data_IF_390668010715
#
_entry.id   IF_390668010715
#
_cell.length_a   1.000
_cell.length_b   1.000
_cell.length_c   1.000
_cell.angle_alpha   90.00
_cell.angle_beta   90.00
_cell.angle_gamma   90.00
#
_symmetry.space_group_name_H-M   'P 1'
#
loop_
_entity.id
_entity.type
_entity.pdbx_description
1 polymer ?
#
# COMPACT_ATOMS: atom_id res chain seq x y z
N UNK A 1 71.23 22.15 -8.77
CA UNK A 1 70.84 20.86 -9.55
C UNK A 1 69.95 20.80 -8.56
N UNK A 2 68.50 21.24 -8.57
CA UNK A 2 67.17 20.91 -8.29
C UNK A 2 66.26 20.96 -9.05
N UNK A 3 65.57 19.53 -9.23
CA UNK A 3 64.33 19.50 -10.25
C UNK A 3 63.11 19.72 -9.75
N UNK A 4 62.15 20.80 -9.96
CA UNK A 4 61.09 20.96 -9.34
C UNK A 4 59.99 19.69 -9.81
N UNK A 5 59.36 19.07 -9.66
CA UNK A 5 58.20 18.04 -10.00
C UNK A 5 57.40 18.57 -9.97
N UNK A 6 56.24 19.13 -11.13
CA UNK A 6 55.08 19.73 -11.17
C UNK A 6 54.10 18.40 -10.74
N UNK A 7 53.07 18.00 -10.03
CA UNK A 7 52.12 17.47 -9.96
C UNK A 7 50.86 18.02 -10.78
N UNK A 8 50.41 17.29 -11.79
CA UNK A 8 48.74 17.73 -12.19
C UNK A 8 48.26 17.03 -11.18
N UNK A 9 47.30 17.44 -10.74
CA UNK A 9 46.19 17.16 -10.06
C UNK A 9 45.29 17.10 -11.40
N UNK A 10 44.64 16.14 -11.58
CA UNK A 10 43.60 15.88 -12.44
C UNK A 10 42.10 15.58 -11.76
N UNK A 11 41.51 16.88 -11.81
CA UNK A 11 39.88 16.65 -11.25
C UNK A 11 39.46 15.47 -12.08
N UNK A 12 39.18 14.86 -11.81
CA UNK A 12 38.00 13.30 -11.97
C UNK A 12 36.79 14.04 -11.75
N UNK A 13 36.09 14.94 -12.78
CA UNK A 13 34.58 15.57 -12.58
C UNK A 13 33.97 14.02 -12.87
N UNK A 14 33.24 13.16 -11.56
CA UNK A 14 32.26 12.25 -12.01
C UNK A 14 30.85 12.94 -12.00
N UNK A 15 30.47 13.01 -13.47
CA UNK A 15 29.15 13.21 -13.73
C UNK A 15 27.98 12.23 -12.64
N UNK A 16 27.53 12.91 -11.08
CA UNK A 16 26.62 12.13 -10.72
C UNK A 16 25.75 12.01 -11.63
N UNK A 17 25.44 10.99 -12.43
CA UNK A 17 24.25 10.13 -12.57
C UNK A 17 23.13 10.27 -12.01
N UNK A 18 22.42 11.10 -12.00
CA UNK A 18 21.03 11.08 -11.37
C UNK A 18 20.74 9.54 -10.53
N UNK A 19 20.45 9.48 -9.56
CA UNK A 19 19.76 7.91 -9.34
C UNK A 19 18.49 8.24 -9.80
N UNK A 20 18.35 6.99 -10.61
CA UNK A 20 17.32 6.28 -11.11
C UNK A 20 16.60 6.24 -10.09
N UNK A 21 14.88 6.33 -10.31
CA UNK A 21 14.02 6.19 -9.41
C UNK A 21 13.79 4.41 -8.92
N UNK A 22 13.91 4.07 -7.66
CA UNK A 22 13.87 2.28 -7.13
C UNK A 22 12.57 2.03 -7.40
N UNK A 23 11.79 1.95 -8.22
CA UNK A 23 10.74 1.39 -8.66
C UNK A 23 11.12 -0.28 -8.15
N UNK A 24 10.62 -1.18 -6.97
CA UNK A 24 10.91 -2.36 -6.64
C UNK A 24 9.79 -3.26 -7.06
N UNK A 25 10.04 -3.86 -8.74
CA UNK A 25 9.32 -4.44 -9.36
C UNK A 25 9.54 -6.38 -8.71
N UNK A 26 10.74 -6.15 -8.37
CA UNK A 26 10.85 -7.94 -7.32
C UNK A 26 9.99 -8.00 -6.46
N UNK A 27 9.42 -7.24 -6.07
CA UNK A 27 8.35 -7.35 -4.50
C UNK A 27 6.83 -6.61 -5.11
N UNK A 28 6.12 -6.64 -6.23
CA UNK A 28 5.08 -5.97 -6.24
C UNK A 28 4.55 -5.56 -8.03
N UNK A 29 3.07 -4.86 -7.89
CA UNK A 29 3.13 -4.72 -9.35
C UNK A 29 2.40 -5.35 -10.35
N UNK A 30 2.51 -5.78 -11.66
CA UNK A 30 1.43 -6.60 -12.19
C UNK A 30 1.66 -7.73 -12.38
N UNK A 31 0.47 -9.10 -12.78
CA UNK A 31 0.68 -9.91 -12.64
C UNK A 31 -0.39 -10.42 -14.41
N UNK A 32 0.44 -11.52 -14.61
CA UNK A 32 -0.04 -11.87 -15.90
C UNK A 32 -0.82 -12.83 -15.86
N UNK A 33 -1.37 -13.78 -14.86
CA UNK A 33 -2.14 -14.84 -14.32
C UNK A 33 -2.03 -14.73 -12.95
N UNK A 34 -3.60 -15.48 -12.18
CA UNK A 34 -3.77 -15.52 -11.38
C UNK A 34 -3.58 -17.69 -10.55
N UNK A 35 -3.24 -17.91 -11.87
CA UNK A 35 -2.81 -19.34 -11.85
C UNK A 35 -1.59 -19.76 -10.92
N UNK A 36 -1.33 -20.52 -9.92
CA UNK A 36 -0.52 -20.91 -9.53
C UNK A 36 1.45 -21.37 -10.66
N UNK A 37 2.22 -20.59 -9.57
CA UNK A 37 3.38 -21.01 -10.75
C UNK A 37 3.60 -22.60 -10.52
N UNK A 38 3.98 -23.03 -12.03
CA UNK A 38 4.19 -25.13 -11.83
C UNK A 38 5.79 -25.01 -11.35
N UNK A 39 6.64 -23.74 -10.91
CA UNK A 39 7.92 -23.78 -10.78
C UNK A 39 8.35 -23.04 -9.28
N UNK A 40 7.78 -23.27 -8.32
CA UNK A 40 7.90 -22.92 -7.00
C UNK A 40 9.31 -22.83 -6.82
N UNK A 41 9.60 -21.29 -6.12
CA UNK A 41 11.04 -21.56 -5.51
C UNK A 41 11.20 -21.63 -4.19
N UNK A 42 12.11 -22.16 -3.32
CA UNK A 42 11.93 -22.58 -1.68
C UNK A 42 12.93 -21.37 -1.46
N UNK A 43 13.49 -20.48 -2.05
CA UNK A 43 14.30 -19.53 -1.57
C UNK A 43 13.91 -17.96 -1.52
N UNK A 44 13.71 -17.01 -0.94
CA UNK A 44 13.08 -15.87 -0.93
C UNK A 44 14.04 -15.11 -1.72
N UNK A 45 15.13 -15.20 -1.69
CA UNK A 45 16.52 -14.52 -2.74
C UNK A 45 16.22 -14.55 -4.05
N UNK A 46 15.62 -16.23 -4.61
CA UNK A 46 16.04 -16.96 -5.55
C UNK A 46 14.13 -16.18 -5.94
N UNK A 47 13.12 -15.83 -5.85
CA UNK A 47 11.96 -15.64 -6.01
C UNK A 47 12.46 -13.82 -6.05
N UNK A 48 12.95 -13.25 -5.39
CA UNK A 48 12.95 -11.92 -5.79
C UNK A 48 13.95 -11.67 -6.78
N UNK A 49 14.81 -12.08 -7.24
CA UNK A 49 15.84 -12.06 -7.97
C UNK A 49 14.76 -12.64 -9.86
N UNK A 50 14.08 -13.44 -9.47
CA UNK A 50 13.34 -14.21 -10.75
C UNK A 50 12.05 -12.67 -11.12
N UNK A 51 11.61 -12.31 -9.68
CA UNK A 51 10.68 -11.77 -10.11
C UNK A 51 11.02 -10.06 -10.99
N UNK A 52 12.10 -9.96 -10.32
CA UNK A 52 12.90 -8.76 -11.09
C UNK A 52 13.33 -8.57 -12.21
N UNK A 53 13.06 -10.03 -13.35
CA UNK A 53 13.51 -9.98 -14.69
C UNK A 53 12.46 -10.70 -15.35
N UNK A 54 11.23 -10.61 -14.75
CA UNK A 54 10.36 -11.77 -14.93
C UNK A 54 9.46 -11.42 -16.20
N UNK A 55 9.53 -11.61 -17.62
CA UNK A 55 8.29 -11.07 -18.57
C UNK A 55 7.10 -11.67 -18.50
N UNK A 56 6.67 -12.84 -17.33
CA UNK A 56 5.35 -13.48 -17.07
C UNK A 56 5.27 -13.50 -15.72
N UNK A 57 4.41 -12.85 -15.03
CA UNK A 57 4.63 -13.35 -13.83
C UNK A 57 3.33 -13.95 -13.03
N UNK A 58 3.52 -14.85 -12.24
CA UNK A 58 2.54 -15.28 -11.78
C UNK A 58 1.74 -14.85 -9.95
N UNK A 59 0.86 -14.93 -10.01
CA UNK A 59 0.34 -14.14 -8.69
C UNK A 59 0.66 -14.32 -7.67
N UNK A 60 0.96 -15.67 -7.27
CA UNK A 60 1.40 -16.51 -5.78
C UNK A 60 2.84 -16.49 -6.07
N UNK A 61 3.96 -15.94 -7.13
CA UNK A 61 4.96 -15.21 -6.81
C UNK A 61 5.25 -13.84 -6.21
N UNK A 62 4.55 -13.05 -6.36
CA UNK A 62 4.42 -11.66 -5.78
C UNK A 62 3.37 -11.42 -4.05
N UNK A 63 2.11 -12.12 -4.01
CA UNK A 63 1.00 -12.28 -3.58
C UNK A 63 0.55 -13.06 -2.82
N UNK A 64 0.08 -12.67 -1.42
CA UNK A 64 -1.28 -13.66 -1.14
C UNK A 64 -2.15 -13.00 -0.71
N UNK A 65 -3.27 -13.71 -0.80
CA UNK A 65 -4.71 -14.03 -1.06
C UNK A 65 -5.10 -14.05 0.29
N UNK A 66 -5.78 -13.23 0.84
CA UNK A 66 -6.56 -13.80 2.27
C UNK A 66 -8.37 -13.30 1.62
N UNK A 67 -8.86 -14.41 1.48
CA UNK A 67 -10.43 -14.25 0.81
C UNK A 67 -10.74 -15.83 1.27
N UNK A 68 -11.90 -15.38 1.27
CA UNK A 68 -12.73 -17.30 1.67
C UNK A 68 -12.38 -18.18 0.79
N UNK A 69 -12.56 -18.21 -0.60
CA UNK A 69 -12.22 -18.93 -1.47
C UNK A 69 -11.14 -17.97 -2.69
N UNK A 70 -10.03 -18.69 -3.56
CA UNK A 70 -9.68 -18.14 -4.59
C UNK A 70 -10.63 -17.28 -5.99
N UNK A 71 -11.86 -18.06 -5.62
CA UNK A 71 -12.78 -17.34 -7.15
C UNK A 71 -13.17 -16.24 -6.59
N UNK A 72 -12.90 -15.13 -5.32
CA UNK A 72 -13.15 -14.12 -4.79
C UNK A 72 -12.32 -13.05 -5.52
N UNK A 73 -11.13 -13.48 -6.52
CA UNK A 73 -10.32 -12.75 -7.28
C UNK A 73 -10.18 -12.82 -8.93
N UNK A 74 -10.17 -12.17 -9.35
CA UNK A 74 -10.03 -12.24 -10.86
C UNK A 74 -9.41 -11.21 -11.39
N UNK A 75 -8.47 -11.50 -12.15
CA UNK A 75 -7.91 -10.66 -13.62
C UNK A 75 -8.72 -10.91 -14.62
N UNK A 76 -9.02 -9.35 -14.71
CA UNK A 76 -10.16 -8.72 -15.99
C UNK A 76 -9.49 -7.29 -16.55
N UNK A 77 -10.35 -7.15 -17.68
CA UNK A 77 -9.65 -5.84 -18.15
C UNK A 77 -10.60 -4.92 -17.37
N UNK A 78 -9.69 -3.60 -17.40
CA UNK A 78 -9.81 -2.50 -16.72
C UNK A 78 -11.48 -2.20 -17.45
N UNK A 79 -12.36 -2.22 -16.01
CA UNK A 79 -13.62 -1.31 -17.06
C UNK A 79 -14.04 -0.24 -17.16
N UNK A 80 -13.35 0.54 -17.57
CA UNK A 80 -13.12 1.78 -17.87
C UNK A 80 -12.37 1.38 -19.44
N UNK A 81 -12.09 0.63 -19.84
CA UNK A 81 -11.48 0.46 -21.08
C UNK A 81 -9.80 0.44 -20.93
N UNK A 82 -8.89 0.34 -22.20
CA UNK A 82 -8.08 -0.08 -22.22
C UNK A 82 -7.59 -1.02 -21.92
N UNK A 83 -5.79 -1.22 -22.18
CA UNK A 83 -4.61 -2.33 -22.42
C UNK A 83 -4.86 -2.96 -20.76
N UNK A 84 -4.81 -1.75 -19.89
CA UNK A 84 -4.41 -2.50 -18.45
C UNK A 84 -5.68 -3.64 -17.80
N UNK A 85 -4.89 -4.57 -17.95
CA UNK A 85 -5.53 -5.49 -16.84
C UNK A 85 -5.58 -4.93 -15.13
N UNK A 86 -6.98 -5.33 -14.14
CA UNK A 86 -6.94 -5.31 -13.08
C UNK A 86 -7.54 -6.43 -12.38
N UNK A 87 -7.74 -6.06 -10.89
CA UNK A 87 -8.01 -7.25 -9.87
C UNK A 87 -9.65 -7.01 -9.52
N UNK A 88 -10.59 -7.60 -9.71
CA UNK A 88 -11.90 -7.86 -9.12
C UNK A 88 -11.65 -8.70 -8.11
N UNK A 89 -12.61 -7.88 -6.79
CA UNK A 89 -12.36 -8.61 -5.46
C UNK A 89 -14.07 -8.63 -5.33
N UNK A 90 -14.36 -9.83 -5.06
CA UNK A 90 -15.90 -10.10 -4.89
C UNK A 90 -15.85 -10.20 -3.65
N UNK A 91 -16.54 -10.13 -2.89
CA UNK A 91 -17.13 -10.30 -1.22
C UNK A 91 -18.76 -10.61 -1.04
N UNK A 92 -19.13 -11.82 -0.73
CA UNK A 92 -20.56 -11.74 -0.55
C UNK A 92 -20.91 -12.04 1.04
N UNK A 93 -22.03 -11.90 1.60
CA UNK A 93 -22.44 -11.84 3.10
C UNK A 93 -22.71 -13.30 3.56
N UNK A 94 -22.43 -14.42 2.66
CA UNK A 94 -22.30 -15.81 3.15
C UNK A 94 -21.01 -16.32 3.26
N UNK A 95 -19.81 -15.42 2.83
CA UNK A 95 -18.85 -15.99 2.46
C UNK A 95 -18.24 -16.90 3.94
N UNK A 96 -17.34 -17.64 4.91
CA UNK A 96 -16.90 -17.29 5.85
C UNK A 96 -16.28 -16.29 6.21
N UNK A 97 -15.83 -16.09 7.64
CA UNK A 97 -14.87 -15.17 7.78
C UNK A 97 -13.49 -15.57 7.72
N UNK A 98 -12.58 -15.01 7.08
CA UNK A 98 -11.09 -15.14 6.96
C UNK A 98 -9.87 -14.55 8.37
N UNK A 99 -9.61 -15.10 9.46
CA UNK A 99 -9.12 -14.45 10.60
C UNK A 99 -10.29 -12.93 11.17
N UNK A 100 -11.31 -13.69 11.46
CA UNK A 100 -12.40 -12.58 12.06
C UNK A 100 -13.00 -12.21 11.74
N UNK A 101 -12.38 -11.27 9.96
CA UNK A 101 -13.75 -10.61 9.50
C UNK A 101 -13.77 -11.16 7.88
N UNK A 102 -15.06 -10.71 7.22
CA UNK A 102 -15.01 -10.81 5.30
C UNK A 102 -14.23 -10.11 4.76
N UNK A 103 -13.21 -10.53 4.50
CA UNK A 103 -12.49 -9.74 3.18
C UNK A 103 -12.23 -10.82 1.54
N UNK A 104 -11.57 -9.95 1.18
CA UNK A 104 -10.75 -11.01 0.05
C UNK A 104 -9.65 -9.47 -0.03
N UNK A 105 -8.31 -9.85 0.24
CA UNK A 105 -7.32 -8.90 -0.02
C UNK A 105 -6.40 -9.29 -0.44
N UNK A 106 -5.53 -8.45 -1.32
CA UNK A 106 -4.22 -9.22 -1.76
C UNK A 106 -2.99 -8.45 -0.92
N UNK A 107 -1.84 -8.77 -0.46
CA UNK A 107 -0.67 -8.72 0.05
C UNK A 107 0.58 -8.60 -0.56
N UNK A 108 1.47 -8.23 -1.03
CA UNK A 108 2.49 -8.88 -1.37
C UNK A 108 3.59 -9.41 -0.54
N UNK A 109 3.94 -11.31 -0.73
CA UNK A 109 4.93 -11.59 0.00
C UNK A 109 5.74 -11.06 0.75
N UNK A 110 6.79 -10.74 0.03
CA UNK A 110 8.01 -10.33 0.97
C UNK A 110 8.08 -8.68 1.01
N UNK A 111 7.65 -7.90 1.55
CA UNK A 111 7.19 -6.67 1.54
C UNK A 111 6.59 -6.86 3.08
N UNK A 112 8.06 -6.18 3.70
CA UNK A 112 7.79 -5.71 5.38
C UNK A 112 9.00 -4.41 5.48
N UNK A 113 8.39 -3.09 6.28
CA UNK A 113 9.40 -2.31 6.42
C UNK A 113 9.07 -2.16 7.41
N UNK A 114 10.35 -2.14 8.78
CA UNK A 114 9.98 -1.91 10.25
C UNK A 114 10.30 0.03 10.30
N UNK A 115 11.26 0.85 9.95
CA UNK A 115 11.40 1.81 10.08
C UNK A 115 12.03 2.34 8.53
N UNK A 116 12.00 3.60 8.28
CA UNK A 116 12.53 4.25 7.09
C UNK A 116 11.83 4.57 5.96
N UNK A 117 12.36 5.02 5.33
CA UNK A 117 11.66 5.74 3.82
C UNK A 117 11.44 4.35 2.76
N UNK A 118 9.90 4.01 2.73
CA UNK A 118 9.51 3.57 1.44
C UNK A 118 8.21 4.44 0.65
N UNK A 119 8.35 3.71 -0.33
CA UNK A 119 6.64 4.18 -1.30
C UNK A 119 6.02 3.20 -1.38
N UNK A 120 4.43 3.58 -1.00
CA UNK A 120 3.49 2.75 -1.95
C UNK A 120 2.98 3.31 -3.10
N UNK A 121 1.80 2.56 -4.10
CA UNK A 121 0.85 3.15 -4.73
C UNK A 121 0.34 2.23 -5.00
N UNK A 122 -1.33 2.52 -4.92
CA UNK A 122 -2.62 1.62 -4.79
C UNK A 122 -3.65 2.16 -5.20
N UNK A 123 -4.53 1.56 -6.22
CA UNK A 123 -5.51 1.87 -6.62
C UNK A 123 -6.69 1.17 -7.07
N UNK A 124 -8.05 1.94 -6.63
CA UNK A 124 -9.59 1.14 -6.62
C UNK A 124 -10.20 1.97 -7.63
N UNK A 125 -11.28 1.07 -7.83
CA UNK A 125 -12.59 1.49 -8.34
C UNK A 125 -13.67 0.96 -7.54
N UNK A 126 -14.65 1.75 -7.41
CA UNK A 126 -15.88 1.58 -6.65
C UNK A 126 -17.18 1.37 -8.23
N UNK A 127 -17.44 0.42 -8.67
CA UNK A 127 -18.47 0.10 -9.80
C UNK A 127 -19.75 0.71 -9.80
N UNK A 128 -20.44 0.65 -10.63
CA UNK A 128 -21.45 1.34 -10.84
C UNK A 128 -22.47 1.00 -9.59
N UNK A 129 -22.37 -0.92 -9.59
CA UNK A 129 -23.58 -1.57 -8.35
C UNK A 129 -23.16 -1.48 -7.16
N UNK A 130 -22.03 -0.34 -6.46
CA UNK A 130 -21.35 0.09 -5.66
C UNK A 130 -23.42 0.15 -4.55
N UNK A 131 -23.06 -1.16 -3.66
CA UNK A 131 -24.23 -0.48 -2.15
C UNK A 131 -23.25 0.74 -1.35
N UNK A 132 -23.61 1.44 -1.53
CA UNK A 132 -23.27 2.62 0.19
C UNK A 132 -24.10 1.91 1.30
N UNK A 133 -23.52 1.73 2.61
CA UNK A 133 -23.45 1.31 3.73
C UNK A 133 -22.66 2.12 3.83
N UNK A 134 -23.32 2.76 5.76
CA UNK A 134 -22.51 2.88 7.06
C UNK A 134 -21.78 2.06 8.05
N UNK A 135 -21.44 1.28 7.34
CA UNK A 135 -20.39 0.03 7.53
C UNK A 135 -19.05 0.38 7.21
N UNK A 136 -18.21 0.28 8.10
CA UNK A 136 -16.71 0.58 7.04
C UNK A 136 -16.18 -0.69 6.12
N UNK A 137 -16.05 -0.05 5.27
CA UNK A 137 -15.06 -1.31 4.03
C UNK A 137 -13.78 -0.72 3.87
N UNK A 138 -13.09 -1.48 4.60
CA UNK A 138 -11.32 -0.97 4.25
C UNK A 138 -10.97 -1.27 2.86
N UNK A 139 -10.32 -0.99 2.15
CA UNK A 139 -10.40 -0.75 0.59
C UNK A 139 -8.35 -0.66 0.72
N UNK A 140 -8.17 0.18 0.70
CA UNK A 140 -6.42 -0.20 1.05
C UNK A 140 -5.91 -0.31 2.13
N UNK A 141 -4.85 -0.51 2.65
CA UNK A 141 -4.33 -0.47 4.14
C UNK A 141 -2.12 -0.41 4.03
N UNK A 142 -1.90 0.21 4.81
CA UNK A 142 -0.29 0.04 5.32
C UNK A 142 -0.82 -0.87 6.68
N UNK A 143 -1.02 -2.04 6.62
CA UNK A 143 -0.87 -2.74 7.38
C UNK A 143 0.13 -2.91 8.54
N UNK A 144 0.27 -3.49 9.74
CA UNK A 144 1.63 -3.84 10.68
C UNK A 144 1.63 -5.37 10.85
N UNK A 145 2.62 -5.62 11.44
CA UNK A 145 2.97 -6.84 11.80
C UNK A 145 3.25 -6.55 13.41
N UNK A 146 2.38 -7.48 14.22
CA UNK A 146 1.27 -7.04 15.52
C UNK A 146 2.70 -7.81 16.26
N UNK A 147 2.69 -7.21 17.28
CA UNK A 147 3.22 -8.09 18.49
C UNK A 147 2.35 -8.76 19.35
N UNK A 148 2.12 -7.93 20.56
CA UNK A 148 0.95 -8.68 21.56
C UNK A 148 -0.41 -7.74 20.80
N UNK A 149 0.06 -6.93 21.06
CA UNK A 149 -1.53 -6.10 21.14
C UNK A 149 -2.19 -5.76 19.41
N UNK A 150 -3.59 -6.45 19.10
CA UNK A 150 -4.27 -6.26 17.84
C UNK A 150 -4.64 -4.79 17.87
N UNK A 151 -4.07 -4.13 16.29
CA UNK A 151 -3.99 -2.73 16.49
C UNK A 151 -4.77 -2.07 15.19
N UNK A 152 -5.33 -1.28 14.88
CA UNK A 152 -5.58 -0.91 13.47
C UNK A 152 -4.43 -0.63 12.83
N UNK A 153 -4.56 -0.75 11.36
CA UNK A 153 -3.49 -0.53 10.73
C UNK A 153 -2.77 1.05 10.56
N UNK A 154 -1.40 1.61 10.24
CA UNK A 154 -1.22 2.57 10.24
C UNK A 154 -1.69 3.66 9.71
N UNK A 155 -1.62 2.94 8.70
CA UNK A 155 -2.84 4.08 7.32
C UNK A 155 -4.28 2.54 6.85
N UNK A 156 -4.95 3.15 6.66
CA UNK A 156 -6.26 2.36 6.31
C UNK A 156 -7.26 3.58 5.14
N UNK A 157 -7.19 2.84 3.78
CA UNK A 157 -8.48 3.63 2.75
C UNK A 157 -9.60 3.12 3.78
N UNK A 158 -10.41 4.07 3.86
CA UNK A 158 -12.11 3.22 4.08
C UNK A 158 -13.17 4.19 3.69
N UNK A 159 -14.01 3.01 2.98
CA UNK A 159 -15.34 3.67 2.31
C UNK A 159 -16.02 3.24 3.71
N UNK A 160 -17.40 4.36 3.69
CA UNK A 160 -18.10 4.39 4.79
C UNK A 160 -19.40 5.47 4.39
N UNK A 161 -20.02 4.94 4.42
CA UNK A 161 -21.48 5.72 4.20
C UNK A 161 -21.09 6.36 2.32
N UNK A 162 -21.56 7.35 1.95
CA UNK A 162 -20.60 8.18 0.59
C UNK A 162 -19.30 8.61 0.74
N UNK A 163 -18.75 8.60 1.94
CA UNK A 163 -17.21 8.95 2.14
C UNK A 163 -16.05 7.75 1.96
N UNK A 164 -15.02 8.74 1.20
CA UNK A 164 -13.65 7.82 1.39
C UNK A 164 -12.69 8.83 1.97
N UNK A 165 -12.47 8.02 2.93
CA UNK A 165 -11.58 8.55 3.90
C UNK A 165 -10.13 7.32 4.27
N UNK A 166 -9.46 8.45 4.77
CA UNK A 166 -7.97 7.73 4.93
C UNK A 166 -7.94 7.92 6.66
N UNK A 167 -7.56 6.76 7.15
CA UNK A 167 -7.79 6.60 8.49
C UNK A 167 -6.19 6.38 9.02
N UNK A 168 -5.76 7.31 9.89
CA UNK A 168 -4.14 7.02 10.72
C UNK A 168 -4.19 6.78 11.78
N UNK A 169 -3.47 5.57 12.30
CA UNK A 169 -2.79 5.28 13.61
C UNK A 169 -1.76 5.04 14.02
N UNK A 170 -1.82 4.75 15.23
CA UNK A 170 0.33 5.03 15.99
C UNK A 170 0.22 4.83 17.13
N UNK A 171 0.95 4.44 17.96
CA UNK A 171 1.62 4.65 19.52
C UNK A 171 2.86 4.17 19.19
N UNK A 172 3.42 5.05 20.05
CA UNK A 172 4.92 4.97 20.31
C UNK A 172 5.34 3.83 21.70
N UNK A 173 4.58 3.81 22.39
CA UNK A 173 4.32 2.65 23.52
C UNK A 173 4.61 1.54 22.98
N UNK A 174 5.16 0.79 24.26
CA UNK A 174 5.23 -0.88 24.02
C UNK A 174 4.36 -1.53 23.86
N UNK A 175 4.42 -2.41 22.13
CA UNK A 175 3.19 -3.18 22.26
C UNK A 175 3.47 -4.46 22.38
N UNK A 176 4.30 -4.97 23.29
CA UNK A 176 4.45 -6.23 23.88
C UNK A 176 3.28 -6.48 25.09
N UNK A 177 2.80 -5.45 25.79
CA UNK A 177 1.92 -5.04 26.62
C UNK A 177 2.35 -5.58 28.29
N UNK A 178 3.34 -5.19 28.05
CA UNK A 178 4.15 -5.54 29.39
C UNK A 178 4.85 -4.12 29.84
N UNK A 179 5.07 -3.78 30.93
CA UNK A 179 5.88 -2.84 31.26
C UNK A 179 4.58 -2.05 32.20
N UNK A 180 5.54 -0.83 32.45
CA UNK A 180 4.41 0.42 32.98
C UNK A 180 3.74 1.78 32.09
N UNK A 181 4.11 1.44 30.88
CA UNK A 181 3.57 2.40 29.67
C UNK A 181 3.30 1.25 28.95
N UNK A 182 2.38 0.37 29.00
CA UNK A 182 1.70 -0.14 27.73
C UNK A 182 1.01 0.42 26.69
N UNK A 183 1.20 -0.19 25.07
CA UNK A 183 0.42 0.15 24.09
C UNK A 183 -1.16 -0.38 24.50
N UNK A 184 -2.20 0.38 24.05
CA UNK A 184 -3.57 -0.12 24.79
C UNK A 184 -4.03 0.18 23.37
N UNK A 185 -5.65 -0.43 23.01
CA UNK A 185 -6.23 0.18 22.13
C UNK A 185 -7.05 2.21 22.59
N UNK A 186 -7.20 2.12 23.95
CA UNK A 186 -7.50 3.55 24.18
C UNK A 186 -6.64 4.00 24.02
N UNK A 187 -5.46 4.04 24.20
CA UNK A 187 -3.81 5.08 24.19
C UNK A 187 -3.56 4.81 22.56
N UNK A 188 -3.79 4.41 21.65
CA UNK A 188 -3.36 4.56 20.29
C UNK A 188 -4.00 5.56 19.75
N UNK A 189 -2.98 6.55 19.33
CA UNK A 189 -3.81 7.96 18.55
C UNK A 189 -4.88 7.26 17.01
N UNK A 190 -5.55 8.23 16.62
CA UNK A 190 -6.04 8.05 15.48
C UNK A 190 -6.26 9.46 15.30
N UNK A 191 -6.48 9.25 13.46
CA UNK A 191 -6.84 10.66 12.75
C UNK A 191 -7.30 10.10 11.69
N UNK A 192 -8.69 10.80 11.28
CA UNK A 192 -9.75 10.42 10.25
C UNK A 192 -9.50 11.88 9.15
N UNK A 193 -9.10 11.76 8.40
CA UNK A 193 -9.26 12.80 6.90
C UNK A 193 -10.50 12.18 5.83
N UNK A 194 -11.37 12.86 5.70
CA UNK A 194 -12.33 12.73 4.41
C UNK A 194 -11.57 12.99 3.24
N UNK A 195 -11.30 11.93 2.53
CA UNK A 195 -10.33 12.44 1.26
C UNK A 195 -11.73 12.37 0.16
N UNK A 196 -12.68 12.18 -0.12
CA UNK A 196 -13.75 12.22 -1.39
C UNK A 196 -15.13 12.10 -1.07
N UNK A 197 -16.01 12.37 -1.10
CA UNK A 197 -17.15 11.72 -1.80
C UNK A 197 -16.96 10.63 -2.68
N UNK A 198 -17.75 9.26 -2.44
CA UNK A 198 -17.47 8.22 -3.59
C UNK A 198 -18.61 8.55 -4.62
N UNK A 199 -17.38 8.35 -5.69
CA UNK A 199 -18.31 8.64 -6.98
C UNK A 199 -18.19 7.01 -8.07
N UNK A 200 -19.00 6.13 -8.37
CA UNK A 200 -18.89 5.18 -9.26
C UNK A 200 -18.02 4.89 -10.46
N UNK A 201 -17.87 4.24 -10.88
CA UNK A 201 -16.73 4.39 -12.40
C UNK A 201 -15.95 5.46 -12.45
N UNK A 202 -14.99 5.31 -11.19
CA UNK A 202 -14.28 6.35 -11.62
C UNK A 202 -13.26 5.69 -9.99
N UNK A 203 -11.50 5.81 -11.27
CA UNK A 203 -10.18 5.36 -10.62
C UNK A 203 -10.46 6.31 -9.22
N UNK A 204 -9.64 6.28 -8.23
CA UNK A 204 -9.11 6.58 -6.65
C UNK A 204 -7.70 5.95 -7.04
N UNK A 205 -6.70 7.01 -6.98
CA UNK A 205 -5.32 6.36 -7.13
C UNK A 205 -4.73 7.05 -5.79
N UNK A 206 -4.00 6.39 -4.65
CA UNK A 206 -3.14 6.85 -3.34
C UNK A 206 -1.53 6.79 -3.94
N UNK A 207 -1.17 7.36 -3.89
CA UNK A 207 0.46 7.06 -3.72
C UNK A 207 0.80 7.79 -1.82
N UNK A 208 1.55 6.59 -1.46
CA UNK A 208 2.25 7.03 -0.08
C UNK A 208 3.77 6.98 -0.01
N UNK A 209 4.17 8.39 0.37
CA UNK A 209 5.62 8.28 1.20
C UNK A 209 5.51 8.36 2.29
N UNK A 210 6.19 7.13 2.98
CA UNK A 210 6.13 6.70 4.07
C UNK A 210 7.94 6.61 4.87
N UNK A 211 8.01 7.71 5.85
CA UNK A 211 9.25 7.40 6.56
C UNK A 211 8.77 6.89 8.12
N UNK A 212 8.72 5.22 7.99
CA UNK A 212 7.96 5.08 9.52
C UNK A 212 9.31 5.08 10.52
N UNK A 213 8.55 5.52 11.16
CA UNK A 213 8.97 5.50 12.58
C UNK A 213 7.64 5.45 13.98
N UNK A 214 8.02 4.62 15.10
CA UNK A 214 7.23 4.71 15.98
C UNK A 214 7.80 5.73 17.26
N UNK A 215 8.97 5.87 17.20
CA UNK A 215 9.62 6.71 17.77
C UNK A 215 9.42 8.37 17.87
N UNK A 216 8.80 9.21 19.20
CA UNK A 216 8.63 10.34 19.01
C UNK A 216 9.20 11.26 18.45
N UNK A 217 9.13 12.24 17.68
CA UNK A 217 10.03 13.16 17.05
C UNK A 217 10.64 12.63 15.72
N UNK A 218 10.67 11.57 15.25
CA UNK A 218 11.11 10.72 14.26
C UNK A 218 9.94 10.11 13.06
N UNK A 219 9.99 10.48 11.83
CA UNK A 219 9.14 9.87 10.90
C UNK A 219 8.14 10.83 9.93
N UNK A 220 7.95 10.41 8.69
CA UNK A 220 7.32 11.55 8.22
C UNK A 220 6.19 10.64 7.06
N UNK A 221 5.18 11.04 7.04
CA UNK A 221 3.79 10.59 6.28
C UNK A 221 3.61 11.76 5.06
N UNK A 222 3.16 11.11 3.64
CA UNK A 222 2.87 12.30 2.72
C UNK A 222 1.81 11.64 2.06
N UNK A 223 0.76 11.44 1.84
CA UNK A 223 -0.70 10.52 1.18
C UNK A 223 -0.65 11.72 0.06
N UNK A 224 -1.08 11.03 -1.26
CA UNK A 224 -1.80 11.70 -2.26
C UNK A 224 -2.96 11.31 -2.99
N UNK A 225 -3.97 11.45 -3.11
CA UNK A 225 -4.96 10.63 -3.67
C UNK A 225 -5.45 11.37 -5.28
N UNK A 226 -5.42 11.06 -6.96
CA UNK A 226 -5.18 11.40 -7.71
C UNK A 226 -4.38 13.04 -7.54
N UNK A 227 -3.27 12.69 -7.37
CA UNK A 227 -2.18 13.62 -7.30
C UNK A 227 -2.30 14.54 -6.85
N UNK A 228 -3.13 14.85 -5.86
CA UNK A 228 -3.23 16.21 -4.86
C UNK A 228 -2.92 15.28 -3.48
N UNK A 229 -2.19 16.73 -2.55
CA UNK A 229 -1.91 15.69 -1.36
C UNK A 229 -3.30 16.04 -0.26
N UNK A 230 -3.21 14.79 0.15
CA UNK A 230 -4.29 14.41 0.77
C UNK A 230 -4.30 14.68 2.15
N UNK A 231 -3.00 14.13 3.00
CA UNK A 231 -2.83 14.62 4.66
C UNK A 231 -0.95 14.52 4.26
N UNK A 232 -0.11 15.17 4.81
CA UNK A 232 1.12 15.48 5.20
C UNK A 232 1.65 15.76 6.51
N UNK A 233 2.75 14.74 7.05
CA UNK A 233 3.24 14.84 8.78
C UNK A 233 4.52 14.88 8.36
N UNK A 234 5.06 15.26 9.34
CA UNK A 234 6.71 15.89 9.76
C UNK A 234 7.11 15.69 11.14
N UNK A 235 8.11 15.35 11.07
CA UNK A 235 8.75 14.66 12.86
C UNK A 235 7.84 14.12 13.68
N UNK A 236 7.34 13.24 13.08
CA UNK A 236 6.17 12.37 13.92
C UNK A 236 5.85 11.11 13.56
N UNK A 237 5.90 10.01 14.78
CA UNK A 237 5.75 9.14 14.99
C UNK A 237 4.45 8.62 14.05
N UNK A 238 4.23 7.53 13.29
CA UNK A 238 3.53 7.14 12.11
C UNK A 238 3.43 6.03 11.88
N UNK A 239 4.11 5.05 13.06
CA UNK A 239 3.66 3.47 12.95
C UNK A 239 3.82 3.17 14.15
N UNK A 240 3.68 1.11 14.28
CA UNK A 240 3.72 0.73 15.99
C UNK A 240 5.29 0.38 15.88
N UNK A 241 5.70 -0.19 17.22
CA UNK A 241 6.76 -0.86 17.22
C UNK A 241 6.50 -2.68 17.10
N UNK A 242 7.29 -3.03 16.29
CA UNK A 242 6.04 -4.44 15.44
C UNK A 242 7.43 -5.27 15.46
N UNK A 243 7.64 -6.69 14.88
CA UNK A 243 8.29 -7.56 14.59
C UNK A 243 9.15 -7.64 13.31
N UNK A 244 8.18 -7.25 12.24
CA UNK A 244 8.39 -7.51 10.91
C UNK A 244 8.34 -6.10 10.09
N UNK A 245 7.91 -5.14 10.38
CA UNK A 245 7.70 -4.11 9.60
C UNK A 245 5.94 -3.59 9.00
N UNK A 246 6.01 -3.23 8.58
CA UNK A 246 4.63 -2.44 7.72
C UNK A 246 4.54 -2.82 5.89
N UNK A 247 3.43 -3.31 5.70
CA UNK A 247 3.01 -3.86 4.08
C UNK A 247 1.59 -3.28 3.80
N UNK A 248 1.44 -3.07 2.41
CA UNK A 248 0.03 -2.83 1.76
C UNK A 248 -0.46 -4.13 1.65
N UNK A 249 -1.63 -3.72 1.58
CA UNK A 249 -2.78 -4.76 1.45
C UNK A 249 -3.64 -3.83 0.29
N UNK A 250 -4.27 -4.41 -0.72
CA UNK A 250 -5.76 -4.03 -1.18
C UNK A 250 -7.03 -4.61 -1.71
N UNK A 251 -8.27 -4.69 -1.68
CA UNK A 251 -8.97 -5.14 -1.67
C UNK A 251 -10.07 -4.73 -1.14
N UNK A 252 -11.23 -6.16 -0.17
CA UNK A 252 -12.26 -5.45 0.56
C UNK A 252 -11.85 -6.48 1.98
N UNK A 253 -11.68 -5.38 2.77
CA UNK A 253 -12.26 -6.06 4.53
C UNK A 253 -12.77 -5.27 5.05
N UNK A 254 -13.82 -6.00 5.95
CA UNK A 254 -14.57 -5.45 6.97
C UNK A 254 -14.36 -6.67 7.81
N UNK A 255 -14.19 -5.38 9.24
CA UNK A 255 -14.06 -6.52 10.46
C UNK A 255 -15.24 -6.75 10.80
N UNK A 256 -15.90 -8.31 11.36
CA UNK A 256 -16.74 -9.08 11.66
C UNK A 256 -17.40 -9.39 10.35
N UNK A 257 -19.21 -9.20 10.20
CA UNK A 257 -19.55 -9.82 9.12
C UNK A 257 -20.16 -8.33 8.35
N UNK A 258 -20.05 -8.50 6.84
CA UNK A 258 -20.97 -7.75 6.17
C UNK A 258 -22.40 -7.22 6.26
N UNK A 259 -22.55 -6.01 6.18
CA UNK A 259 -24.07 -5.41 6.38
C UNK A 259 -24.68 -6.28 4.98
N UNK A 260 -24.23 -5.99 3.89
CA UNK A 260 -24.60 -6.02 2.71
C UNK A 260 -24.37 -7.50 1.73
N UNK A 261 -25.47 -7.32 0.81
CA UNK A 261 -25.40 -9.25 0.43
C UNK A 261 -24.38 -9.19 -0.38
N UNK A 262 -23.52 -8.21 -0.95
CA UNK A 262 -22.26 -8.67 -1.91
C UNK A 262 -21.45 -7.11 -2.47
N UNK A 263 -20.22 -7.23 -2.16
CA UNK A 263 -19.34 -5.53 -2.66
C UNK A 263 -18.86 -6.43 -3.91
N UNK A 264 -18.20 -5.47 -4.43
CA UNK A 264 -17.23 -5.76 -5.50
C UNK A 264 -16.47 -4.27 -5.62
N UNK A 265 -15.40 -4.69 -5.91
CA UNK A 265 -14.53 -3.92 -6.23
C UNK A 265 -13.18 -4.25 -6.98
N UNK A 266 -12.76 -3.02 -8.08
CA UNK A 266 -11.73 -2.82 -8.83
C UNK A 266 -10.27 -2.29 -8.16
N UNK A 267 -9.63 -3.39 -7.96
CA UNK A 267 -8.07 -2.40 -7.76
C UNK A 267 -7.04 -2.69 -8.75
N UNK A 268 -6.31 -1.69 -9.05
CA UNK A 268 -5.19 -1.71 -9.84
C UNK A 268 -3.91 -2.63 -9.10
N UNK A 269 -2.88 -3.23 -9.01
CA UNK A 269 -1.76 -3.72 -8.97
C UNK A 269 -1.33 -2.93 -7.23
N UNK A 270 -0.59 -3.34 -6.56
CA UNK A 270 0.54 -2.59 -5.33
C UNK A 270 1.43 -2.48 -6.03
N UNK A 271 1.72 -1.35 -6.09
CA UNK A 271 3.16 -1.03 -6.69
C UNK A 271 3.76 -0.45 -5.40
N UNK A 272 4.96 -0.82 -5.19
CA UNK A 272 6.37 -0.53 -4.10
C UNK A 272 7.49 0.58 -4.37
N UNK A 273 8.23 1.18 -3.81
CA UNK A 273 9.42 1.98 -3.99
C UNK A 273 10.40 2.22 -2.99
N UNK A 274 12.00 1.90 -3.23
CA UNK A 274 12.56 2.43 -2.42
C UNK A 274 12.53 4.14 -1.93
N UNK A 275 13.75 4.17 -1.01
CA UNK A 275 14.08 5.77 -0.59
C UNK A 275 14.99 6.76 -2.29
N UNK A 276 15.17 6.40 -2.84
CA UNK A 276 15.07 7.23 -4.05
C UNK A 276 13.98 7.01 -5.04
N UNK A 277 13.27 6.53 -4.86
CA UNK A 277 11.97 6.66 -5.90
C UNK A 277 11.17 8.49 -5.17
N UNK A 278 10.08 8.92 -6.61
CA UNK A 278 9.76 9.56 -6.61
C UNK A 278 8.12 9.77 -6.40
N UNK A 279 7.37 10.72 -6.23
CA UNK A 279 5.89 10.48 -6.65
C UNK A 279 5.60 10.31 -8.11
N UNK A 280 6.50 11.25 -8.78
CA UNK A 280 6.12 10.84 -10.25
C UNK A 280 6.07 9.21 -11.18
N UNK A 281 6.84 8.77 -9.93
CA UNK A 281 7.49 7.35 -11.16
C UNK A 281 6.13 6.34 -10.14
N UNK A 282 5.86 6.61 -9.38
CA UNK A 282 4.66 5.70 -8.81
C UNK A 282 3.05 6.34 -9.50
N UNK A 283 2.81 7.74 -9.27
CA UNK A 283 2.08 7.68 -10.12
C UNK A 283 1.88 7.27 -11.12
N UNK A 284 2.89 7.19 -11.93
CA UNK A 284 2.82 6.76 -13.21
C UNK A 284 2.49 5.32 -13.81
N UNK A 285 2.25 4.43 -12.62
CA UNK A 285 2.41 3.15 -12.62
C UNK A 285 1.01 2.92 -11.97
N UNK A 286 -0.15 4.32 -12.15
CA UNK A 286 -1.08 3.65 -11.82
C UNK A 286 -2.04 4.17 -12.80
N UNK A 287 -3.81 3.56 -12.62
CA UNK A 287 -4.70 3.63 -13.49
C UNK A 287 -5.01 5.58 -13.73
N UNK A 288 -4.48 6.52 -12.93
CA UNK A 288 -4.86 8.29 -12.88
C UNK A 288 -3.66 8.71 -13.64
N UNK A 289 -2.60 7.94 -13.74
CA UNK A 289 -1.57 8.77 -14.26
C UNK A 289 -0.61 9.70 -13.31
N UNK A 290 0.27 10.37 -13.38
CA UNK A 290 0.83 11.35 -12.71
C UNK A 290 0.42 12.42 -12.47
N UNK A 291 -0.83 13.03 -13.42
CA UNK A 291 -1.51 14.28 -13.53
C UNK A 291 -2.54 14.45 -12.23
N UNK A 292 -1.98 15.92 -11.66
CA UNK A 292 -3.51 15.95 -10.52
C UNK A 292 -4.95 16.17 -11.55
N UNK A 293 -5.78 15.46 -11.05
CA UNK A 293 -7.11 15.51 -11.24
C UNK A 293 -7.85 16.96 -10.38
N UNK A 294 -8.79 17.40 -11.35
CA UNK A 294 -9.38 18.45 -10.51
C UNK A 294 -9.88 18.20 -9.48
N UNK A 295 -9.75 17.81 -7.66
CA UNK A 295 -10.38 17.08 -6.94
C UNK A 295 -10.51 18.28 -6.03
N UNK A 296 -11.70 18.00 -5.68
CA UNK A 296 -12.69 18.93 -4.45
C UNK A 296 -11.63 18.99 -3.44
N UNK A 297 -11.26 20.06 -2.82
CA UNK A 297 -10.82 20.70 -2.05
C UNK A 297 -10.94 19.52 -0.96
N UNK A 298 -9.87 18.94 -0.29
CA UNK A 298 -9.81 18.38 0.64
C UNK A 298 -10.96 18.36 2.30
N UNK A 299 -12.43 17.90 1.96
CA UNK A 299 -13.22 18.22 3.14
C UNK A 299 -12.86 18.31 4.33
N UNK A 300 -12.40 19.32 5.22
CA UNK A 300 -11.98 19.56 6.07
C UNK A 300 -12.79 19.67 7.01
#
# INVERSE_FOLDING_TARGET
MQASHILMAAALCGAAGGALAQVDIARAGPVDTLAKNPNPLTYVSQNLARNQTSTFRYFDDLYVLSAASPDRLELVANPLGGTRKVLRHSLYKTDPLVTGGSRTEISPKYEYVIEGVRWYAVSMLFPANWTFHASPTVVAQLHTSQKTLAVPPPLAVVASGQDLNVELHYNYRNMSGQGTDPATRANTGEQLVRVAKIQTNKWYCFVVRADWSYKPGVGSMKVWMNGNVAYESKNAFNAYETWLGNYPKVGLYMPGVMQVATRQLYTDFIHVGGPSTTYEAMAGLTPCGAAASATPAVIK
#
